data_IF_702746267848
#
_entry.id   IF_702746267848
#
_cell.length_a   1.000
_cell.length_b   1.000
_cell.length_c   1.000
_cell.angle_alpha   90.00
_cell.angle_beta   90.00
_cell.angle_gamma   90.00
#
_symmetry.space_group_name_H-M   'P 1'
#
loop_
_entity.id
_entity.type
_entity.pdbx_description
1 polymer ?
#
# COMPACT_ATOMS: atom_id res chain seq x y z
N UNK A 1 -1.31 24.20 10.77
CA UNK A 1 -2.09 22.97 10.74
C UNK A 1 -3.18 23.09 10.88
N UNK A 2 -4.11 22.40 9.80
CA UNK A 2 -5.70 22.33 10.33
C UNK A 2 -5.63 20.80 10.61
N UNK A 3 -5.84 20.73 12.09
CA UNK A 3 -6.12 19.20 12.96
C UNK A 3 -7.86 19.70 12.39
N UNK A 4 -8.13 18.95 11.21
CA UNK A 4 -9.45 18.59 10.79
C UNK A 4 -9.87 17.54 11.59
N UNK A 5 -10.48 17.91 12.90
CA UNK A 5 -11.09 16.55 13.59
C UNK A 5 -11.75 15.31 12.72
N UNK A 6 -10.77 14.28 12.92
CA UNK A 6 -10.66 12.91 12.45
C UNK A 6 -12.47 12.17 12.55
N UNK A 7 -12.53 12.09 11.41
CA UNK A 7 -13.55 11.05 11.83
C UNK A 7 -13.46 9.70 12.30
N UNK A 8 -14.45 9.12 12.89
CA UNK A 8 -14.34 7.68 13.57
C UNK A 8 -13.43 6.28 12.28
N UNK A 9 -14.53 7.07 11.38
CA UNK A 9 -13.65 6.10 10.02
C UNK A 9 -12.08 6.20 9.86
N UNK A 10 -12.10 7.56 9.96
CA UNK A 10 -10.36 7.90 9.42
C UNK A 10 -9.34 7.17 10.37
N UNK A 11 -9.44 7.40 11.76
CA UNK A 11 -9.17 7.09 12.46
C UNK A 11 -9.20 5.47 12.42
N UNK A 12 -10.19 4.43 12.42
CA UNK A 12 -9.79 3.24 12.13
C UNK A 12 -9.28 3.08 11.18
N UNK A 13 -9.37 3.29 9.61
CA UNK A 13 -9.00 3.06 8.54
C UNK A 13 -6.85 3.65 8.25
N UNK A 14 -6.63 4.72 9.59
CA UNK A 14 -5.12 4.74 10.09
C UNK A 14 -4.87 3.56 10.99
N UNK A 15 -5.45 3.03 11.81
CA UNK A 15 -5.18 1.76 12.27
C UNK A 15 -4.95 0.60 11.64
N UNK A 16 -5.89 0.79 10.54
CA UNK A 16 -6.13 -0.74 9.48
C UNK A 16 -4.71 -0.39 9.09
N UNK A 17 -4.04 0.80 8.33
CA UNK A 17 -3.15 0.70 7.41
C UNK A 17 -1.47 0.79 8.13
N UNK A 18 -1.91 1.36 9.63
CA UNK A 18 -0.65 1.17 10.35
C UNK A 18 -0.74 -0.56 10.81
N UNK A 19 -1.31 -1.12 11.07
CA UNK A 19 -1.20 -2.62 11.25
C UNK A 19 -1.01 -3.50 10.20
N UNK A 20 -1.66 -2.98 9.10
CA UNK A 20 -1.21 -3.55 7.66
C UNK A 20 -0.04 -3.40 7.27
N UNK A 21 0.43 -2.21 7.52
CA UNK A 21 2.59 -1.87 7.59
C UNK A 21 3.29 -3.10 8.33
N UNK A 22 3.00 -2.91 9.05
CA UNK A 22 3.40 -3.70 10.32
C UNK A 22 3.44 -5.37 10.17
N UNK A 23 2.47 -5.80 9.80
CA UNK A 23 2.16 -6.89 9.45
C UNK A 23 3.05 -7.23 8.02
N UNK A 24 3.05 -6.46 6.91
CA UNK A 24 3.67 -6.57 5.45
C UNK A 24 5.28 -6.44 6.03
N UNK A 25 5.85 -5.83 7.37
CA UNK A 25 6.96 -6.11 7.69
C UNK A 25 7.58 -7.15 7.59
N UNK A 26 6.58 -7.60 9.39
CA UNK A 26 7.49 -8.20 10.21
C UNK A 26 6.66 -9.98 10.13
N UNK A 27 5.24 -10.02 9.48
CA UNK A 27 4.91 -10.90 9.04
C UNK A 27 5.50 -12.31 8.39
N UNK A 28 5.87 -13.38 8.68
CA UNK A 28 6.13 -14.73 7.45
C UNK A 28 4.94 -14.86 6.31
N UNK A 29 3.64 -14.58 6.71
CA UNK A 29 2.72 -14.68 5.69
C UNK A 29 3.14 -13.70 4.95
N UNK A 30 3.27 -12.23 5.00
CA UNK A 30 3.31 -11.33 3.99
C UNK A 30 4.84 -11.12 3.19
N UNK A 31 6.00 -11.95 3.68
CA UNK A 31 6.86 -12.10 2.84
C UNK A 31 7.25 -12.76 1.71
N UNK A 32 6.29 -13.48 0.57
CA UNK A 32 5.72 -13.42 -0.79
C UNK A 32 5.65 -11.90 -1.24
N UNK A 33 4.98 -11.18 -0.67
CA UNK A 33 4.25 -10.03 -1.10
C UNK A 33 5.57 -8.92 -0.72
N UNK A 34 5.95 -9.12 0.21
CA UNK A 34 7.20 -7.82 0.47
C UNK A 34 8.50 -8.48 -0.47
N UNK A 35 8.71 -9.25 -0.60
CA UNK A 35 10.04 -10.22 -1.72
C UNK A 35 9.70 -9.52 -2.78
N UNK A 36 8.07 -9.50 -3.44
CA UNK A 36 8.16 -9.46 -4.52
C UNK A 36 8.28 -7.64 -5.21
N UNK A 37 7.65 -6.93 -3.90
CA UNK A 37 7.96 -5.65 -4.39
C UNK A 37 9.43 -5.16 -4.25
N UNK A 38 10.65 -5.70 -3.61
CA UNK A 38 12.08 -5.14 -3.25
C UNK A 38 12.35 -5.71 -4.21
N UNK A 39 12.10 -7.19 -5.11
CA UNK A 39 12.90 -7.37 -5.99
C UNK A 39 12.50 -6.74 -7.32
N UNK A 40 11.46 -6.13 -7.66
CA UNK A 40 11.39 -5.42 -8.53
C UNK A 40 11.59 -3.55 -8.76
N UNK A 41 11.57 -3.49 -7.52
CA UNK A 41 11.69 -2.08 -6.64
C UNK A 41 13.13 -1.88 -6.13
N UNK A 42 14.44 -1.59 -6.48
CA UNK A 42 15.35 -2.12 -5.94
C UNK A 42 15.87 -1.45 -4.80
N UNK A 43 15.03 -0.36 -4.76
CA UNK A 43 15.04 0.38 -3.22
C UNK A 43 14.08 1.17 -3.04
N UNK A 44 13.08 0.36 -2.03
CA UNK A 44 11.53 1.13 -1.02
C UNK A 44 12.56 1.07 0.07
N UNK A 45 11.81 1.77 1.27
CA UNK A 45 12.00 2.05 2.87
C UNK A 45 11.23 1.29 3.18
N UNK A 46 10.99 1.02 4.46
CA UNK A 46 9.82 0.84 5.03
C UNK A 46 8.32 1.18 5.26
N UNK A 47 8.65 2.68 4.34
CA UNK A 47 7.28 3.77 4.13
C UNK A 47 6.38 2.81 3.13
N UNK A 48 5.22 1.67 3.38
CA UNK A 48 5.04 1.03 2.35
C UNK A 48 3.84 1.02 2.88
N UNK A 49 2.58 1.09 2.63
CA UNK A 49 1.03 0.63 2.85
C UNK A 49 0.30 0.02 1.48
N UNK A 50 -0.56 -1.13 2.72
CA UNK A 50 -1.84 -1.65 1.77
C UNK A 50 -2.88 -1.02 1.93
N UNK A 51 -3.24 0.06 0.43
CA UNK A 51 -4.15 0.88 -0.09
C UNK A 51 -5.65 -0.14 -0.42
N UNK A 52 -5.03 -1.22 -0.97
CA UNK A 52 -6.48 -2.11 -1.23
C UNK A 52 -6.05 -3.44 -1.34
N UNK A 53 -6.71 -4.24 -1.65
CA UNK A 53 -6.64 -5.99 -0.71
C UNK A 53 -7.85 -6.53 -1.89
N UNK A 54 -7.70 -7.94 -2.43
CA UNK A 54 -9.03 -8.61 -2.89
C UNK A 54 -7.94 -9.93 -2.90
N UNK A 55 -9.00 -10.72 -2.46
CA UNK A 55 -8.81 -12.13 -2.14
C UNK A 55 -9.99 -12.44 -3.58
N UNK A 56 -8.90 -12.86 -4.52
CA UNK A 56 -10.00 -14.20 -5.60
C UNK A 56 -9.54 -15.56 -5.45
N UNK A 57 -9.94 -16.30 -5.92
CA UNK A 57 -9.77 -18.02 -5.84
C UNK A 57 -8.76 -18.66 -5.84
N UNK A 58 -7.68 -17.80 -7.14
CA UNK A 58 -6.61 -18.25 -7.25
C UNK A 58 -5.31 -17.25 -7.26
N UNK A 59 -6.00 -15.99 -6.48
CA UNK A 59 -4.96 -14.90 -6.83
C UNK A 59 -5.51 -13.85 -5.46
N UNK A 60 -4.44 -12.92 -4.99
CA UNK A 60 -4.62 -11.97 -4.33
C UNK A 60 -4.00 -10.76 -4.74
N UNK A 61 -5.09 -9.53 -4.93
CA UNK A 61 -4.52 -8.35 -5.13
C UNK A 61 -4.52 -7.24 -4.60
N UNK A 62 -3.51 -6.62 -4.70
CA UNK A 62 -2.80 -5.74 -3.71
C UNK A 62 -2.67 -4.63 -4.72
N UNK A 63 -3.20 -3.24 -3.80
CA UNK A 63 -2.37 -2.33 -4.16
C UNK A 63 -1.77 -1.47 -3.01
N UNK A 64 -0.69 -1.26 -3.48
CA UNK A 64 0.66 -0.33 -2.18
C UNK A 64 1.06 0.48 -2.76
N UNK A 65 1.10 1.71 -1.67
CA UNK A 65 1.69 2.34 -1.67
C UNK A 65 3.09 2.28 -1.44
N UNK A 66 4.01 2.94 -1.75
CA UNK A 66 5.11 2.56 -1.47
C UNK A 66 6.13 4.12 -1.63
N UNK A 67 6.85 4.04 -0.63
CA UNK A 67 7.46 5.30 -0.40
C UNK A 67 6.82 6.90 -0.57
N UNK A 68 5.37 6.92 -0.55
CA UNK A 68 4.61 7.84 -0.67
C UNK A 68 4.92 8.29 -2.20
N UNK A 69 5.51 7.70 -2.88
CA UNK A 69 5.73 8.13 -4.28
C UNK A 69 4.45 7.42 -5.09
N UNK A 70 4.63 6.22 -5.17
CA UNK A 70 4.58 5.09 -6.18
C UNK A 70 3.05 4.15 -5.18
N UNK A 71 2.32 3.99 -6.33
CA UNK A 71 1.21 2.89 -6.10
C UNK A 71 1.48 1.60 -7.18
N UNK A 72 1.65 0.36 -6.45
CA UNK A 72 2.02 -0.64 -7.56
C UNK A 72 1.03 -1.73 -7.14
N UNK A 73 0.45 -2.01 -8.25
CA UNK A 73 -0.50 -3.18 -8.24
C UNK A 73 0.35 -4.58 -8.29
N UNK A 74 -0.46 -5.19 -7.50
CA UNK A 74 0.38 -6.79 -7.73
C UNK A 74 -0.68 -7.88 -7.79
N UNK A 75 -0.37 -8.89 -8.54
CA UNK A 75 -1.48 -9.86 -8.40
C UNK A 75 -0.62 -10.82 -8.42
N UNK A 76 -1.09 -11.71 -7.34
CA UNK A 76 -0.07 -12.86 -6.64
C UNK A 76 -0.72 -14.18 -6.53
N UNK A 77 -0.35 -15.20 -7.32
CA UNK A 77 -1.13 -16.15 -7.26
C UNK A 77 -0.80 -17.20 -5.99
N UNK A 78 -1.94 -17.44 -5.52
CA UNK A 78 -1.74 -18.33 -4.31
C UNK A 78 -1.52 -19.77 -4.46
N UNK A 79 -1.53 -20.66 -5.46
CA UNK A 79 -0.08 -21.40 -5.95
C UNK A 79 1.20 -20.78 -5.92
N UNK A 80 2.10 -21.26 -5.28
CA UNK A 80 3.85 -20.76 -4.95
C UNK A 80 4.28 -21.80 -6.14
N UNK A 81 3.86 -22.61 -7.12
CA UNK A 81 4.23 -22.90 -8.24
C UNK A 81 3.87 -22.09 -9.49
N UNK A 82 3.24 -21.03 -9.30
CA UNK A 82 2.71 -19.87 -10.28
C UNK A 82 3.58 -19.08 -10.19
N UNK A 83 4.32 -19.11 -11.04
CA UNK A 83 5.68 -17.83 -11.56
C UNK A 83 5.19 -16.57 -11.95
N UNK A 84 4.24 -16.54 -12.80
CA UNK A 84 3.51 -15.18 -12.98
C UNK A 84 3.13 -14.06 -12.23
N UNK A 85 4.04 -13.51 -11.48
CA UNK A 85 3.22 -12.29 -10.37
C UNK A 85 3.13 -11.25 -11.26
N UNK A 86 1.51 -10.55 -11.41
CA UNK A 86 1.74 -9.05 -12.50
C UNK A 86 2.59 -8.23 -11.72
N UNK A 87 3.05 -7.36 -11.87
CA UNK A 87 3.56 -5.96 -11.10
C UNK A 87 3.22 -4.53 -11.93
N UNK A 88 2.29 -3.98 -11.63
CA UNK A 88 2.56 -2.66 -12.71
C UNK A 88 2.46 -1.11 -11.69
N UNK A 89 3.73 -0.53 -11.92
CA UNK A 89 3.80 0.67 -11.37
C UNK A 89 3.35 1.82 -12.01
N UNK A 90 2.71 2.85 -10.92
CA UNK A 90 1.68 4.05 -11.23
C UNK A 90 2.44 4.86 -10.52
N UNK A 91 2.60 6.56 -11.13
CA UNK A 91 2.35 7.12 -9.97
C UNK A 91 1.24 7.67 -9.45
N UNK A 92 1.22 8.03 -8.25
CA UNK A 92 -0.03 8.60 -7.41
C UNK A 92 -1.05 9.26 -8.20
N UNK A 93 -0.49 10.00 -8.65
CA UNK A 93 -1.83 11.09 -10.14
C UNK A 93 -2.39 9.79 -10.94
N UNK A 94 -1.41 9.69 -11.56
CA UNK A 94 -1.76 8.22 -12.56
C UNK A 94 -2.72 7.14 -11.95
N UNK A 95 -2.39 6.79 -10.86
CA UNK A 95 -3.45 5.71 -10.45
C UNK A 95 -5.07 6.23 -10.02
N UNK A 96 -4.96 7.62 -9.28
CA UNK A 96 -6.37 8.27 -9.43
C UNK A 96 -6.69 8.82 -10.34
N UNK A 97 -6.07 9.29 -11.60
CA UNK A 97 -6.77 9.32 -13.21
C UNK A 97 -7.05 7.67 -13.82
N UNK A 98 -6.43 6.83 -13.73
CA UNK A 98 -6.34 5.63 -14.69
C UNK A 98 -7.34 4.64 -14.24
N UNK A 99 -7.75 4.66 -12.65
CA UNK A 99 -8.19 3.66 -11.62
C UNK A 99 -9.74 4.38 -11.33
N UNK A 100 -10.43 4.55 -12.51
CA UNK A 100 -11.55 4.84 -12.69
C UNK A 100 -12.83 4.49 -11.57
N UNK A 101 -12.61 3.01 -11.32
CA UNK A 101 -13.37 2.35 -10.19
C UNK A 101 -12.75 2.63 -8.66
N UNK A 102 -11.73 3.51 -8.76
CA UNK A 102 -11.52 3.57 -6.88
C UNK A 102 -12.87 4.34 -6.24
N UNK A 103 -13.18 3.46 -5.42
CA UNK A 103 -14.22 4.20 -5.13
C UNK A 103 -14.43 5.34 -3.82
N UNK A 104 -14.97 5.65 -3.45
CA UNK A 104 -14.55 7.24 -1.96
C UNK A 104 -14.07 6.45 -1.61
N UNK A 105 -14.45 5.72 -1.19
CA UNK A 105 -13.50 4.91 0.52
C UNK A 105 -11.75 4.80 0.11
N UNK A 106 -11.98 4.15 -1.56
CA UNK A 106 -10.39 3.83 -1.44
C UNK A 106 -9.59 5.06 -1.63
N UNK A 107 -9.87 6.00 -2.39
CA UNK A 107 -9.61 7.51 -3.11
C UNK A 107 -9.30 8.18 -1.33
N UNK A 108 -10.26 7.89 -0.14
CA UNK A 108 -9.91 8.14 1.34
C UNK A 108 -8.82 7.83 1.78
N UNK A 109 -9.00 6.32 1.18
CA UNK A 109 -7.59 5.20 2.52
C UNK A 109 -6.34 5.72 1.62
N UNK A 110 -6.13 5.80 0.61
CA UNK A 110 -5.19 6.21 -0.29
C UNK A 110 -4.52 7.43 0.09
N UNK A 111 -5.78 8.70 0.36
CA UNK A 111 -5.02 9.90 1.20
C UNK A 111 -4.39 9.68 1.70
N UNK A 112 -5.14 9.29 3.28
CA UNK A 112 -4.59 8.71 4.67
C UNK A 112 -2.87 8.36 4.43
N UNK A 113 -3.20 7.17 4.04
CA UNK A 113 -1.92 6.78 3.70
C UNK A 113 -0.67 7.89 2.81
N UNK A 114 -0.86 8.21 2.14
CA UNK A 114 -0.58 9.46 1.78
C UNK A 114 0.52 10.60 2.91
N UNK A 115 -1.05 10.87 3.71
CA UNK A 115 -0.69 12.09 5.00
C UNK A 115 0.43 11.15 6.56
N UNK A 116 0.27 9.55 5.97
CA UNK A 116 0.83 8.80 7.13
C UNK A 116 2.49 8.71 6.47
N UNK A 117 2.72 8.35 4.84
CA UNK A 117 3.89 8.23 4.59
C UNK A 117 5.18 9.53 4.69
N UNK A 118 3.58 10.76 4.33
CA UNK A 118 4.67 12.15 4.81
C UNK A 118 5.35 12.18 6.06
N UNK A 119 4.06 12.14 7.20
CA UNK A 119 4.98 11.91 8.88
C UNK A 119 6.00 10.96 8.66
N UNK A 120 5.85 9.87 8.46
CA UNK A 120 7.28 9.30 8.45
C UNK A 120 8.07 9.75 7.59
N UNK A 121 8.40 10.26 6.38
CA UNK A 121 9.42 10.67 6.20
C UNK A 121 10.05 12.00 6.65
N UNK A 122 9.47 12.65 7.22
CA UNK A 122 9.53 13.72 8.20
C UNK A 122 10.38 13.53 9.33
N UNK A 123 9.81 11.86 10.04
CA UNK A 123 10.41 11.89 11.24
C UNK A 123 12.02 10.80 11.22
N UNK A 124 11.93 10.51 9.82
CA UNK A 124 13.29 9.82 9.16
C UNK A 124 14.42 10.90 9.01
N UNK A 125 13.34 12.04 8.57
CA UNK A 125 15.01 12.85 8.33
C UNK A 125 15.84 14.00 9.21
N UNK A 126 14.69 13.91 10.71
CA UNK A 126 15.10 14.32 11.94
C UNK A 126 16.34 13.11 12.87
N UNK A 127 16.11 12.23 12.34
CA UNK A 127 17.17 11.44 12.98
C UNK A 127 18.88 10.65 12.52
#
# INVERSE_FOLDING_TARGET
MIVARLSLSDKLTIAELETGREHLLLEPASQRLLMSLRRRLQSITQNIYIVRHISEQAEDLFDVLVDGKLVVHIELPRDARSEEVVFKIFGVDEYLNTRTHLTKIGRRRLKLALELAEQHARRTDKT
#
